data_IF_771970236582
#
_entry.id   IF_771970236582
#
_cell.length_a   1.000
_cell.length_b   1.000
_cell.length_c   1.000
_cell.angle_alpha   90.00
_cell.angle_beta   90.00
_cell.angle_gamma   90.00
#
_symmetry.space_group_name_H-M   'P 1'
#
loop_
_entity.id
_entity.type
_entity.pdbx_description
1 polymer ?
#
# COMPACT_ATOMS: atom_id res chain seq x y z
N UNK A 1 -8.55 10.58 -9.38
CA UNK A 1 -7.26 11.01 -10.15
C UNK A 1 -6.43 11.70 -9.56
N UNK A 2 -5.45 10.94 -10.11
CA UNK A 2 -3.70 11.47 -9.10
C UNK A 2 -3.64 12.79 -9.50
N UNK A 3 -3.02 13.50 -8.54
CA UNK A 3 -2.38 14.85 -8.54
C UNK A 3 -1.60 15.22 -7.99
N UNK A 4 -0.43 15.83 -9.52
CA UNK A 4 0.57 16.66 -8.93
C UNK A 4 0.24 17.77 -8.28
N UNK A 5 0.80 18.06 -7.39
CA UNK A 5 1.52 19.56 -6.32
C UNK A 5 3.13 20.33 -6.93
N UNK A 6 2.80 20.57 -7.94
CA UNK A 6 3.65 21.54 -8.88
C UNK A 6 4.62 22.41 -7.80
N UNK A 7 4.22 22.57 -6.38
CA UNK A 7 4.91 23.70 -5.23
C UNK A 7 5.55 22.75 -4.71
N UNK A 8 5.20 21.55 -4.34
CA UNK A 8 6.03 20.19 -3.19
C UNK A 8 6.60 19.33 -4.32
N UNK A 9 6.48 19.09 -5.50
CA UNK A 9 6.57 18.21 -6.58
C UNK A 9 6.42 16.97 -6.15
N UNK A 10 5.04 16.54 -5.54
CA UNK A 10 4.59 15.64 -4.99
C UNK A 10 3.35 15.28 -5.74
N UNK A 11 3.48 13.84 -6.33
CA UNK A 11 2.14 13.39 -7.34
C UNK A 11 1.31 12.23 -6.23
N UNK A 12 0.33 13.03 -6.04
CA UNK A 12 -0.54 12.36 -4.70
C UNK A 12 -1.82 11.56 -5.27
N UNK A 13 -2.09 10.35 -4.86
CA UNK A 13 -2.21 9.03 -5.20
C UNK A 13 -3.68 8.82 -4.35
N UNK A 14 -4.42 8.19 -4.58
CA UNK A 14 -5.70 7.96 -3.71
C UNK A 14 -5.71 6.56 -3.63
N UNK A 15 -5.31 6.02 -2.91
CA UNK A 15 -5.55 4.42 -3.08
C UNK A 15 -6.54 4.08 -1.67
N UNK A 16 -7.80 3.06 -2.13
CA UNK A 16 -8.49 3.04 -0.82
C UNK A 16 -8.43 1.54 -0.65
N UNK A 17 -8.34 0.76 0.73
CA UNK A 17 -8.26 -0.40 1.73
C UNK A 17 -10.30 -0.68 1.39
N UNK A 18 -10.48 -1.21 0.25
CA UNK A 18 -11.65 -1.54 0.08
C UNK A 18 -12.01 -3.36 1.00
N UNK A 19 -13.24 -3.37 1.66
CA UNK A 19 -13.43 -5.05 2.29
C UNK A 19 -14.39 -4.97 2.88
N UNK A 20 -15.11 -6.30 3.03
CA UNK A 20 -16.50 -6.37 3.66
C UNK A 20 -16.16 -5.58 4.79
N UNK A 21 -17.73 -5.02 5.08
CA UNK A 21 -18.10 -4.30 6.70
C UNK A 21 -18.09 -5.49 7.74
N UNK A 22 -16.93 -5.97 7.93
CA UNK A 22 -16.25 -6.83 9.22
C UNK A 22 -14.90 -6.74 10.18
N UNK A 23 -15.04 -6.53 11.27
CA UNK A 23 -14.15 -6.73 12.16
C UNK A 23 -12.68 -7.24 11.59
N UNK A 24 -12.57 -7.99 11.16
CA UNK A 24 -11.50 -8.46 10.29
C UNK A 24 -10.55 -8.29 8.97
N UNK A 25 -11.57 -7.38 8.21
CA UNK A 25 -11.40 -6.77 7.15
C UNK A 25 -10.26 -5.11 8.03
N UNK A 26 -11.31 -5.07 8.95
CA UNK A 26 -10.77 -3.36 9.76
C UNK A 26 -9.23 -3.61 10.12
N UNK A 27 -9.24 -4.91 10.89
CA UNK A 27 -7.90 -5.31 11.48
C UNK A 27 -7.06 -5.70 10.51
N UNK A 28 -7.28 -6.27 8.85
CA UNK A 28 -6.29 -6.15 8.31
C UNK A 28 -5.65 -5.25 7.49
N UNK A 29 -6.94 -3.88 7.27
CA UNK A 29 -6.43 -2.63 6.94
C UNK A 29 -5.62 -1.94 7.94
N UNK A 30 -5.71 -2.37 9.67
CA UNK A 30 -4.95 -1.79 10.32
C UNK A 30 -3.28 -2.14 10.40
N UNK A 31 -3.57 -3.37 10.24
CA UNK A 31 -2.08 -4.49 9.91
C UNK A 31 -1.01 -3.65 8.91
N UNK A 32 -1.58 -3.74 7.36
CA UNK A 32 -1.14 -2.98 6.62
C UNK A 32 -0.38 -1.88 6.99
N UNK A 33 -1.56 -0.47 7.57
CA UNK A 33 -1.03 0.13 7.81
C UNK A 33 0.45 0.32 8.44
N UNK A 34 -0.06 -0.82 9.78
CA UNK A 34 1.18 -0.73 11.09
C UNK A 34 2.62 -1.63 9.93
N UNK A 35 2.55 -2.11 9.04
CA UNK A 35 3.78 -2.89 8.29
C UNK A 35 4.44 -1.63 7.80
N UNK A 36 4.10 -0.58 7.42
CA UNK A 36 4.75 0.85 6.97
C UNK A 36 5.80 1.29 7.72
N UNK A 37 7.08 1.06 7.22
CA UNK A 37 8.40 1.94 8.21
C UNK A 37 7.64 2.91 8.87
N UNK A 38 8.36 3.36 9.85
CA UNK A 38 7.49 4.91 10.48
C UNK A 38 8.70 5.64 9.84
N UNK A 39 9.51 5.97 9.28
CA UNK A 39 9.69 6.65 8.51
C UNK A 39 9.24 7.05 7.28
N UNK A 40 8.17 6.38 6.82
CA UNK A 40 7.51 6.26 5.71
C UNK A 40 6.33 6.27 5.98
N UNK A 41 6.11 6.57 7.20
CA UNK A 41 4.25 6.97 7.47
C UNK A 41 3.93 7.90 8.04
N UNK A 42 3.24 8.72 7.69
CA UNK A 42 2.27 9.78 8.25
C UNK A 42 1.50 9.56 8.74
N UNK A 43 0.68 9.30 9.79
CA UNK A 43 -0.68 8.56 9.84
C UNK A 43 -1.61 9.78 10.87
N UNK A 44 -2.68 10.12 10.03
CA UNK A 44 -3.73 11.16 10.39
C UNK A 44 -4.73 10.74 11.13
N UNK A 45 -4.92 10.18 11.92
CA UNK A 45 -6.57 10.09 12.59
C UNK A 45 -7.45 11.24 12.38
N UNK A 46 -8.39 10.90 11.48
CA UNK A 46 -9.23 12.25 11.33
C UNK A 46 -9.89 12.65 12.17
N UNK A 47 -9.87 13.71 12.88
CA UNK A 47 -10.67 13.74 14.56
C UNK A 47 -11.90 14.45 14.44
N UNK A 48 -12.63 14.10 15.19
CA UNK A 48 -14.20 14.37 14.82
C UNK A 48 -14.23 15.88 14.66
N UNK A 49 -14.83 16.34 13.50
CA UNK A 49 -16.04 15.94 13.57
C UNK A 49 -16.65 16.01 11.65
N UNK A 50 -14.97 15.00 10.98
CA UNK A 50 -15.32 14.87 9.48
C UNK A 50 -16.45 13.94 9.67
N UNK A 51 -17.03 14.31 8.45
CA UNK A 51 -18.69 13.86 7.79
C UNK A 51 -18.30 12.60 7.16
N UNK A 52 -16.74 12.11 7.35
CA UNK A 52 -15.98 11.04 6.50
C UNK A 52 -15.24 10.29 7.69
N UNK A 53 -15.52 8.64 7.98
CA UNK A 53 -15.15 7.77 8.84
C UNK A 53 -13.98 7.24 8.16
N UNK A 54 -13.14 8.13 7.93
CA UNK A 54 -11.67 7.52 6.86
C UNK A 54 -10.26 7.26 7.80
N UNK A 55 -9.89 6.38 7.79
CA UNK A 55 -8.56 6.66 8.56
C UNK A 55 -7.80 7.06 7.39
N UNK A 56 -6.71 7.68 7.17
CA UNK A 56 -5.72 8.45 6.29
C UNK A 56 -4.49 8.24 6.67
N UNK A 57 -3.67 6.88 6.13
CA UNK A 57 -2.12 7.05 6.39
C UNK A 57 -1.56 7.52 4.88
N UNK A 58 -0.83 8.46 5.02
CA UNK A 58 0.16 9.01 4.17
C UNK A 58 1.32 7.84 4.16
N UNK A 59 1.65 7.74 2.61
CA UNK A 59 2.87 6.38 2.63
C UNK A 59 3.70 7.28 1.48
N UNK A 60 4.99 7.49 1.89
CA UNK A 60 5.88 8.38 1.53
C UNK A 60 7.27 6.55 0.92
N UNK A 61 7.30 6.20 -0.24
CA UNK A 61 8.40 5.28 -0.29
C UNK A 61 9.10 5.98 -0.10
N UNK A 62 10.54 5.21 0.90
CA UNK A 62 11.92 6.24 0.53
C UNK A 62 12.99 5.50 -0.56
N UNK A 63 12.37 4.93 -1.88
CA UNK A 63 12.56 4.33 -2.93
C UNK A 63 11.33 4.37 -3.92
N UNK A 64 11.20 5.71 -4.18
CA UNK A 64 10.67 6.41 -5.87
C UNK A 64 11.12 5.88 -7.07
N UNK A 65 10.52 5.29 -7.90
CA UNK A 65 11.04 5.40 -9.24
C UNK A 65 10.98 6.84 -10.07
N UNK A 66 10.12 7.60 -9.72
CA UNK A 66 9.72 8.86 -10.36
C UNK A 66 10.88 9.82 -10.47
N UNK A 67 12.29 9.73 -10.14
CA UNK A 67 13.06 10.90 -10.34
C UNK A 67 13.17 11.63 -9.22
N UNK A 68 12.72 12.93 -9.46
CA UNK A 68 12.79 14.25 -8.90
C UNK A 68 11.02 14.23 -8.47
N UNK A 69 10.16 13.38 -8.74
CA UNK A 69 9.00 13.28 -8.54
C UNK A 69 8.51 12.33 -7.33
N UNK A 70 7.88 13.06 -6.27
CA UNK A 70 8.00 12.54 -4.79
C UNK A 70 6.32 11.90 -4.75
N UNK A 71 6.16 10.46 -5.02
CA UNK A 71 4.59 10.05 -4.47
C UNK A 71 4.68 9.60 -3.53
N UNK A 72 3.50 10.01 -3.24
CA UNK A 72 2.70 10.12 -1.74
C UNK A 72 1.13 9.71 -2.17
N UNK A 73 0.96 8.55 -1.16
CA UNK A 73 0.15 7.38 -1.69
C UNK A 73 -1.06 7.73 -0.33
N UNK A 74 -2.16 8.22 -0.19
CA UNK A 74 -3.13 8.15 0.72
C UNK A 74 -3.72 7.32 0.96
N UNK A 75 -3.53 6.28 1.94
CA UNK A 75 -4.38 5.13 1.99
C UNK A 75 -5.99 5.33 2.80
N UNK A 76 -6.71 5.60 2.21
CA UNK A 76 -8.12 5.40 2.97
C UNK A 76 -8.33 3.88 3.28
N UNK A 77 -9.50 3.76 4.46
CA UNK A 77 -9.58 2.82 5.17
C UNK A 77 -11.45 3.20 5.86
N UNK A 78 -12.07 2.08 5.56
CA UNK A 78 -13.00 2.61 6.59
C UNK A 78 -12.30 2.63 7.93
N UNK A 79 -12.98 3.38 9.13
CA UNK A 79 -12.53 2.95 10.67
C UNK A 79 -13.76 2.28 10.91
N UNK A 80 -14.89 1.43 11.01
CA UNK A 80 -15.61 1.08 11.45
C UNK A 80 -16.32 -0.46 10.39
N UNK A 81 -16.60 -1.78 11.17
CA UNK A 81 -17.16 -2.58 10.25
C UNK A 81 -18.88 -2.23 10.48
N UNK A 82 -19.12 -1.34 10.32
CA UNK A 82 -20.87 -0.83 10.22
C UNK A 82 -21.13 0.56 9.71
N UNK A 83 -19.85 0.35 8.70
CA UNK A 83 -19.93 1.36 7.73
C UNK A 83 -21.09 1.51 6.36
N UNK A 84 -22.34 2.93 6.70
CA UNK A 84 -22.79 2.08 5.01
C UNK A 84 -22.15 2.15 3.88
N UNK A 85 -23.65 1.57 3.10
CA UNK A 85 -23.44 1.76 1.53
C UNK A 85 -23.14 3.37 0.70
N UNK A 86 -23.48 3.77 1.23
CA UNK A 86 -22.98 5.50 1.04
C UNK A 86 -21.46 5.87 0.98
N UNK A 87 -21.38 5.79 2.85
CA UNK A 87 -19.82 5.67 3.29
C UNK A 87 -18.77 5.02 2.19
N UNK A 88 -19.05 3.83 1.98
CA UNK A 88 -18.32 2.66 0.90
C UNK A 88 -18.47 2.93 -0.45
N UNK A 89 -19.23 3.72 -0.90
CA UNK A 89 -19.48 4.24 -2.08
C UNK A 89 -18.72 5.93 -2.14
N UNK A 90 -18.73 6.94 -1.47
CA UNK A 90 -17.92 7.67 -1.24
C UNK A 90 -16.55 7.71 -1.09
N UNK A 91 -16.01 6.86 -0.58
CA UNK A 91 -14.68 6.34 -0.37
C UNK A 91 -13.99 6.44 -1.46
N UNK A 92 -14.91 5.82 -2.55
CA UNK A 92 -13.99 5.15 -3.68
C UNK A 92 -14.00 6.13 -4.99
N UNK A 93 -14.89 7.60 -4.35
CA UNK A 93 -14.72 9.05 -5.33
C UNK A 93 -13.21 9.05 -5.24
N UNK A 94 -12.77 9.25 -6.68
CA UNK A 94 -11.52 10.11 -6.89
C UNK A 94 -10.38 8.94 -6.87
N UNK A 95 -10.49 7.50 -6.78
CA UNK A 95 -9.72 6.55 -6.46
C UNK A 95 -8.72 6.27 -7.22
N UNK A 96 -7.54 6.01 -7.18
CA UNK A 96 -6.67 5.87 -8.12
C UNK A 96 -6.25 4.08 -8.29
N UNK A 97 -6.31 3.82 -6.90
CA UNK A 97 -5.98 2.14 -6.69
C UNK A 97 -6.77 1.42 -5.79
N UNK A 98 -6.86 0.27 -6.17
CA UNK A 98 -7.89 -0.37 -4.49
C UNK A 98 -7.03 -1.47 -3.74
N UNK A 99 -6.92 -1.94 -2.57
CA UNK A 99 -6.31 -2.68 -2.03
C UNK A 99 -7.92 -3.40 -1.59
N UNK A 100 -8.37 -4.60 -2.16
CA UNK A 100 -9.57 -5.76 -1.86
C UNK A 100 -9.26 -6.55 -0.72
N UNK A 101 -9.97 -6.02 0.71
CA UNK A 101 -9.19 -6.69 1.81
C UNK A 101 -10.35 -8.27 1.67
N UNK A 102 -9.91 -9.46 1.88
CA UNK A 102 -10.64 -10.42 2.06
C UNK A 102 -10.44 -10.99 3.62
N UNK A 103 -12.34 -11.01 3.62
CA UNK A 103 -12.02 -11.83 5.04
C UNK A 103 -12.76 -13.33 4.84
N UNK A 104 -11.16 -14.03 5.03
CA UNK A 104 -11.31 -15.81 4.09
C UNK A 104 -12.11 -16.78 5.49
N UNK A 105 -12.52 -16.05 6.67
CA UNK A 105 -13.41 -16.89 7.49
C UNK A 105 -14.55 -16.55 7.09
N UNK A 106 -15.12 -16.00 5.72
CA UNK A 106 -16.29 -15.58 5.85
C UNK A 106 -15.86 -15.44 4.15
N UNK A 107 -16.16 -16.33 3.15
CA UNK A 107 -15.69 -16.33 2.09
C UNK A 107 -17.15 -15.30 1.43
N UNK A 108 -18.00 -15.52 1.61
CA UNK A 108 -18.91 -15.20 1.24
C UNK A 108 -19.11 -13.71 1.32
N UNK A 109 -19.02 -12.89 2.45
CA UNK A 109 -18.28 -11.73 2.85
C UNK A 109 -17.08 -11.05 1.73
N UNK A 110 -16.49 -11.77 1.34
CA UNK A 110 -15.37 -11.82 0.64
C UNK A 110 -16.17 -11.29 -1.38
N UNK A 111 -16.45 -12.33 -1.26
CA UNK A 111 -17.23 -11.88 -2.58
C UNK A 111 -18.10 -11.06 -2.49
N UNK A 112 -18.90 -10.67 -1.70
CA UNK A 112 -19.97 -9.62 -1.65
C UNK A 112 -19.18 -8.19 -1.88
N UNK A 113 -17.97 -7.81 -1.10
CA UNK A 113 -17.92 -6.98 -1.08
C UNK A 113 -16.47 -6.71 -2.69
N UNK A 114 -16.25 -7.91 -3.19
CA UNK A 114 -15.54 -7.72 -4.73
C UNK A 114 -17.37 -7.40 -5.66
N UNK A 115 -18.42 -7.76 -5.62
CA UNK A 115 -19.28 -7.09 -6.49
C UNK A 115 -19.41 -5.62 -5.84
N UNK A 116 -19.98 -5.59 -4.79
CA UNK A 116 -20.08 -4.44 -4.22
C UNK A 116 -18.88 -3.33 -5.29
N UNK A 117 -17.58 -3.75 -4.36
CA UNK A 117 -16.80 -2.99 -5.35
C UNK A 117 -16.86 -2.41 -7.01
N UNK A 118 -16.98 -3.35 -7.18
CA UNK A 118 -17.68 -3.53 -8.80
C UNK A 118 -18.93 -2.57 -9.24
N UNK A 119 -19.91 -2.97 -8.36
CA UNK A 119 -21.00 -2.10 -8.34
C UNK A 119 -20.62 -0.42 -8.06
N UNK A 120 -20.39 -0.39 -7.45
CA UNK A 120 -19.56 1.12 -6.97
C UNK A 120 -18.41 1.89 -7.85
N UNK A 121 -17.19 0.89 -8.18
CA UNK A 121 -16.86 1.79 -9.63
C UNK A 121 -17.45 1.98 -10.48
N UNK A 122 -18.49 1.19 -11.10
CA UNK A 122 -19.11 1.30 -12.51
C UNK A 122 -19.73 2.70 -12.29
N UNK A 123 -20.12 2.93 -11.12
CA UNK A 123 -21.20 4.66 -10.82
C UNK A 123 -20.27 5.73 -10.94
N UNK A 124 -19.13 5.58 -11.18
CA UNK A 124 -18.68 6.30 -11.63
C UNK A 124 -17.21 6.48 -12.97
N UNK A 125 -17.66 5.27 -12.99
CA UNK A 125 -16.92 4.57 -14.82
C UNK A 125 -16.20 3.94 -14.93
N UNK A 126 -15.79 3.57 -13.58
CA UNK A 126 -14.44 2.54 -13.21
C UNK A 126 -15.04 0.92 -13.48
N UNK A 127 -14.14 0.05 -13.74
CA UNK A 127 -13.91 -1.03 -13.72
C UNK A 127 -12.84 -1.58 -12.58
N UNK A 128 -12.62 -2.84 -11.87
CA UNK A 128 -11.91 -3.62 -11.35
C UNK A 128 -10.63 -3.98 -12.28
N UNK A 129 -11.06 -4.09 -13.67
CA UNK A 129 -10.15 -4.24 -15.02
C UNK A 129 -9.38 -2.96 -15.38
N UNK A 130 -9.67 -1.67 -15.47
CA UNK A 130 -9.50 -0.47 -15.90
C UNK A 130 -8.60 0.27 -14.51
N UNK A 131 -7.88 -0.23 -13.03
CA UNK A 131 -7.06 0.60 -12.67
C UNK A 131 -6.74 -0.90 -12.26
N UNK A 132 -5.64 -0.38 -11.28
CA UNK A 132 -4.92 -1.31 -10.44
C UNK A 132 -5.61 -1.90 -9.08
N UNK A 133 -5.57 -2.86 -9.44
CA UNK A 133 -6.51 -3.68 -7.81
C UNK A 133 -5.63 -4.53 -7.59
N UNK A 134 -5.18 -5.12 -6.31
CA UNK A 134 -4.88 -6.16 -5.80
C UNK A 134 -5.43 -6.62 -4.30
N UNK A 135 -5.67 -8.00 -4.11
CA UNK A 135 -5.95 -8.90 -3.33
C UNK A 135 -5.19 -9.01 -1.84
N UNK A 136 -5.77 -8.78 -0.46
CA UNK A 136 -5.12 -9.22 0.43
C UNK A 136 -5.88 -9.77 1.66
N UNK A 137 -5.51 -10.78 1.94
CA UNK A 137 -6.30 -12.28 2.68
C UNK A 137 -5.12 -12.14 3.82
N UNK A 138 -5.69 -12.28 5.33
CA UNK A 138 -5.32 -13.03 6.26
C UNK A 138 -4.69 -14.09 6.32
N UNK A 139 -4.16 -15.31 5.39
CA UNK A 139 -4.19 -16.04 5.12
C UNK A 139 -3.52 -16.29 4.00
N UNK A 140 -3.22 -17.62 3.20
CA UNK A 140 -2.73 -18.27 1.82
C UNK A 140 -4.42 -18.55 1.49
N UNK A 141 -5.09 -18.40 0.32
CA UNK A 141 -6.24 -19.14 -0.34
C UNK A 141 -5.51 -20.33 -0.38
N UNK A 142 -6.90 -21.45 -0.61
CA UNK A 142 -7.01 -22.59 -0.71
C UNK A 142 -7.46 -22.08 -2.36
N UNK A 143 -7.20 -23.76 -2.90
CA UNK A 143 -7.53 -23.72 -4.42
C UNK A 143 -9.19 -23.89 -5.05
N UNK A 144 -9.65 -23.77 -3.96
CA UNK A 144 -10.95 -23.53 -4.11
C UNK A 144 -11.56 -22.05 -4.04
N UNK A 145 -10.81 -21.47 -2.58
CA UNK A 145 -11.08 -19.93 -3.13
C UNK A 145 -10.86 -19.18 -4.47
N UNK A 146 -9.50 -19.79 -4.12
CA UNK A 146 -8.77 -19.13 -5.54
C UNK A 146 -9.49 -19.48 -7.14
N UNK A 147 -10.35 -20.51 -6.64
CA UNK A 147 -11.37 -20.60 -8.10
C UNK A 147 -12.70 -19.40 -8.29
N UNK A 148 -12.94 -19.40 -7.06
CA UNK A 148 -13.87 -18.38 -6.78
C UNK A 148 -14.06 -17.44 -6.72
N UNK A 149 -13.16 -16.77 -5.97
CA UNK A 149 -12.53 -15.55 -5.82
C UNK A 149 -11.77 -14.74 -7.06
N UNK A 150 -12.00 -13.48 -7.65
CA UNK A 150 -10.87 -13.38 -9.47
C UNK A 150 -9.78 -13.12 -9.41
N UNK A 151 -9.07 -14.59 -8.75
CA UNK A 151 -7.69 -13.98 -7.78
C UNK A 151 -6.67 -14.17 -9.18
N UNK A 152 -7.61 -15.04 -10.21
CA UNK A 152 -6.64 -15.48 -11.09
C UNK A 152 -6.51 -14.09 -12.05
N UNK A 153 -7.02 -13.11 -12.30
CA UNK A 153 -6.77 -12.12 -13.06
C UNK A 153 -6.09 -11.14 -12.01
N UNK A 154 -5.93 -11.15 -10.44
CA UNK A 154 -5.50 -9.67 -9.76
C UNK A 154 -4.19 -10.78 -8.97
N UNK A 155 -3.19 -9.82 -8.74
CA UNK A 155 -2.34 -10.50 -7.73
C UNK A 155 -2.76 -10.61 -6.41
N UNK A 156 -2.81 -11.55 -5.50
CA UNK A 156 -3.09 -12.15 -4.26
C UNK A 156 -1.86 -11.74 -3.06
N UNK A 157 -2.03 -11.58 -2.07
CA UNK A 157 -1.17 -11.66 -0.98
C UNK A 157 -1.80 -12.17 0.36
N UNK A 158 -0.56 -12.56 0.53
CA UNK A 158 -1.14 -13.20 2.34
C UNK A 158 -0.51 -12.60 3.27
N UNK A 159 -1.33 -11.70 4.12
CA UNK A 159 -0.98 -10.82 5.19
C UNK A 159 -0.07 -11.49 6.29
N UNK A 160 1.13 -12.90 5.97
CA UNK A 160 1.32 -13.57 6.98
C UNK A 160 2.09 -12.54 8.08
N UNK A 161 3.20 -12.15 7.18
CA UNK A 161 4.21 -11.17 7.58
C UNK A 161 4.15 -9.72 7.19
N UNK A 162 4.92 -8.93 8.07
CA UNK A 162 5.33 -7.08 7.67
C UNK A 162 6.09 -7.19 5.98
N UNK A 163 6.69 -8.10 5.53
CA UNK A 163 7.18 -8.55 4.26
C UNK A 163 6.27 -8.89 3.27
N UNK A 164 5.78 -9.14 3.29
CA UNK A 164 4.16 -9.80 2.47
C UNK A 164 3.41 -8.58 2.57
N UNK A 165 2.96 -8.11 3.31
CA UNK A 165 2.16 -6.52 3.71
C UNK A 165 2.68 -5.50 2.88
N UNK A 166 4.56 -5.09 2.80
CA UNK A 166 4.92 -3.70 2.29
C UNK A 166 4.95 -4.56 0.58
N UNK A 167 5.26 -5.89 0.27
CA UNK A 167 5.45 -6.20 -0.70
C UNK A 167 3.98 -5.92 -1.74
N UNK A 168 2.34 -6.16 -1.22
CA UNK A 168 1.59 -6.09 -1.90
C UNK A 168 1.09 -4.26 -2.16
N UNK A 169 1.94 -3.60 -0.95
CA UNK A 169 1.75 -2.05 -1.36
C UNK A 169 2.64 -1.66 -2.08
N UNK A 170 3.97 -1.90 -2.43
CA UNK A 170 4.89 -1.80 -3.57
C UNK A 170 4.12 -2.33 -4.65
N UNK A 171 3.57 -3.55 -5.23
CA UNK A 171 3.16 -3.75 -6.35
C UNK A 171 1.83 -2.99 -6.92
N UNK A 172 1.07 -2.67 -5.75
CA UNK A 172 0.11 -1.41 -6.01
C UNK A 172 0.74 -0.36 -6.29
N UNK A 173 1.66 0.16 -5.69
CA UNK A 173 2.45 1.52 -6.06
C UNK A 173 3.19 1.49 -7.47
N UNK A 174 3.52 0.67 -7.83
CA UNK A 174 4.03 0.20 -9.36
C UNK A 174 3.21 0.07 -10.14
N UNK A 175 2.11 -0.57 -9.92
CA UNK A 175 1.06 -0.15 -11.12
C UNK A 175 0.32 0.72 -11.15
N UNK A 176 0.01 1.91 -9.82
CA UNK A 176 0.08 3.00 -10.12
C UNK A 176 0.96 4.02 -10.81
N UNK A 177 1.95 3.43 -10.37
CA UNK A 177 3.37 4.55 -11.37
C UNK A 177 3.75 4.14 -13.13
N UNK A 178 3.77 3.17 -13.20
CA UNK A 178 2.97 2.59 -14.46
C UNK A 178 2.00 2.88 -15.23
N UNK A 179 0.90 3.24 -14.73
CA UNK A 179 -0.46 3.51 -15.08
C UNK A 179 -0.71 5.11 -15.49
N UNK A 180 0.11 5.85 -14.59
CA UNK A 180 0.56 7.28 -14.50
C UNK A 180 1.21 7.89 -15.84
N UNK A 181 2.06 6.95 -16.55
CA UNK A 181 2.98 7.34 -18.14
C UNK A 181 4.40 7.89 -16.57
N UNK A 182 4.14 7.76 -16.04
CA UNK A 182 5.68 7.91 -15.13
C UNK A 182 6.33 6.64 -14.88
N UNK A 183 6.00 6.14 -15.00
CA UNK A 183 7.65 4.78 -15.29
C UNK A 183 7.92 4.72 -16.84
N UNK A 184 9.56 5.12 -16.10
CA UNK A 184 10.05 4.83 -17.19
C UNK A 184 11.14 6.38 -17.14
N UNK A 185 10.88 7.08 -16.34
CA UNK A 185 11.64 8.70 -15.82
C UNK A 185 13.03 8.03 -15.17
N UNK A 186 12.95 6.55 -14.19
CA UNK A 186 14.16 6.07 -14.01
C UNK A 186 14.63 4.78 -13.21
N UNK A 187 13.99 3.85 -13.86
CA UNK A 187 15.42 2.87 -13.38
C UNK A 187 14.73 1.76 -14.81
N UNK A 188 15.92 0.91 -14.88
CA UNK A 188 16.37 -0.63 -15.87
C UNK A 188 16.44 -1.36 -14.94
N UNK A 189 15.13 -1.96 -14.51
CA UNK A 189 14.77 -3.33 -13.90
C UNK A 189 15.88 -4.61 -13.58
N UNK A 190 16.70 -4.28 -14.59
CA UNK A 190 18.13 -5.67 -14.76
C UNK A 190 18.92 -5.58 -13.41
N UNK A 191 19.00 -4.60 -13.03
CA UNK A 191 19.82 -4.32 -11.53
C UNK A 191 19.28 -5.08 -10.14
N UNK A 192 18.41 -5.72 -10.29
CA UNK A 192 18.12 -6.45 -8.97
C UNK A 192 18.21 -7.95 -8.79
N UNK A 193 19.32 -8.68 -10.05
CA UNK A 193 19.71 -9.53 -10.18
C UNK A 193 20.68 -9.96 -10.46
N UNK A 194 21.71 -9.02 -10.57
CA UNK A 194 23.30 -9.15 -10.52
C UNK A 194 24.27 -8.01 -9.62
N UNK A 195 23.97 -8.60 -8.28
CA UNK A 195 25.57 -8.51 -7.96
C UNK A 195 25.99 -9.69 -6.55
N UNK A 196 25.82 -11.01 -6.96
CA UNK A 196 26.49 -11.47 -6.02
C UNK A 196 28.52 -11.60 -6.33
N UNK A 197 28.84 -10.63 -5.48
CA UNK A 197 29.79 -10.14 -5.35
C UNK A 197 29.94 -10.66 -4.00
N UNK A 198 30.83 -12.07 -3.62
CA UNK A 198 31.50 -12.29 -2.73
C UNK A 198 32.50 -11.18 -2.26
N UNK A 199 31.72 -10.48 -0.76
CA UNK A 199 32.88 -9.41 -0.26
C UNK A 199 33.88 -10.33 0.84
N UNK A 200 35.24 -10.51 0.36
CA UNK A 200 36.33 -11.18 0.98
C UNK A 200 36.25 -9.97 2.60
N UNK A 201 36.26 -11.05 3.56
CA UNK A 201 36.23 -10.38 4.86
C UNK A 201 37.50 -10.60 5.79
N UNK A 202 38.56 -10.39 4.75
CA UNK A 202 39.99 -10.32 5.15
C UNK A 202 40.93 -8.95 5.43
N UNK A 203 40.77 -7.99 4.73
CA UNK A 203 41.49 -6.77 4.96
C UNK A 203 40.95 -5.89 5.45
N UNK A 204 40.23 -5.88 6.83
CA UNK A 204 40.24 -5.05 7.73
C UNK A 204 40.91 -4.62 8.48
N UNK A 205 41.84 -3.77 7.53
CA UNK A 205 43.26 -3.19 8.81
C UNK A 205 43.02 -2.29 9.34
N UNK A 206 42.83 -2.02 10.89
CA UNK A 206 42.50 -1.79 11.99
C UNK A 206 44.05 -1.07 11.97
N UNK A 207 44.35 0.45 11.88
CA UNK A 207 44.99 1.21 12.21
C UNK A 207 44.55 2.86 11.88
N UNK A 208 45.13 3.39 13.01
CA UNK A 208 44.90 4.69 13.19
C UNK A 208 43.35 5.58 13.22
N UNK A 209 42.67 5.62 14.22
CA UNK A 209 42.52 6.93 14.77
C UNK A 209 43.07 7.10 16.62
N UNK A 210 43.54 8.24 16.45
CA UNK A 210 44.31 9.13 17.68
C UNK A 210 42.81 9.05 18.89
N UNK A 211 43.69 8.80 20.15
CA UNK A 211 43.95 8.97 20.99
C UNK A 211 43.25 10.82 21.26
N UNK A 212 42.59 11.37 22.09
CA UNK A 212 42.54 11.95 23.06
C UNK A 212 42.14 11.78 24.63
N UNK A 213 43.26 11.96 24.73
CA UNK A 213 43.60 12.26 26.41
C UNK A 213 42.82 13.46 26.94
N UNK A 214 42.41 12.86 28.09
CA UNK A 214 42.28 14.13 29.40
C UNK A 214 41.97 15.70 28.78
N UNK A 215 41.23 16.32 29.66
CA UNK A 215 41.62 17.36 30.89
C UNK A 215 40.34 18.30 31.23
N UNK A 216 39.96 17.98 32.42
CA UNK A 216 39.33 18.76 33.30
C UNK A 216 38.32 19.98 33.09
N UNK A 217 36.88 19.63 33.80
CA UNK A 217 36.95 21.57 34.52
C UNK A 217 35.66 20.37 35.29
N UNK A 218 35.87 21.40 36.85
CA UNK A 218 35.15 21.08 38.19
C UNK A 218 33.60 21.28 37.69
#
# INVERSE_FOLDING_TARGET
MSRLNHETNEWHCKVVLFGPPTRNAVKLAAQLVTAIPLAEREVTWDTPPAEEPTLVARYRPANAALGDIKPVYMLHTLRSAGSTAADRQHVLHNTDGVILLLDLESEDQSIFAERELERFLSTYGKTIASMPVILLGASPLDDGQQARLNANSLSYFAAENATTLQRALHTLTSGLEEDSGLAGIGFDLDDFDSDGSAVDLDDIEFDDLHAYDDDDLK
#
